data_IF_013338355642
#
_entry.id   IF_013338355642
#
_cell.length_a   1.000
_cell.length_b   1.000
_cell.length_c   1.000
_cell.angle_alpha   90.00
_cell.angle_beta   90.00
_cell.angle_gamma   90.00
#
_symmetry.space_group_name_H-M   'P 1'
#
loop_
_entity.id
_entity.type
_entity.pdbx_description
1 polymer ?
#
# COMPACT_ATOMS: atom_id res chain seq x y z
N UNK A 1 -1.75 20.47 -25.52
CA UNK A 1 -1.92 21.01 -24.17
C UNK A 1 -0.89 21.60 -23.15
N UNK A 2 -1.03 22.69 -22.97
CA UNK A 2 0.17 23.35 -22.38
C UNK A 2 0.45 22.95 -21.50
N UNK A 3 1.86 22.08 -20.63
CA UNK A 3 1.78 21.69 -19.70
C UNK A 3 2.04 22.92 -18.29
N UNK A 4 1.02 23.34 -17.75
CA UNK A 4 1.04 24.19 -17.05
C UNK A 4 0.95 23.64 -15.57
N UNK A 5 2.22 24.19 -15.11
CA UNK A 5 2.63 23.53 -13.53
C UNK A 5 2.09 24.25 -12.66
N UNK A 6 1.51 23.87 -11.57
CA UNK A 6 0.21 24.24 -10.10
C UNK A 6 1.31 24.44 -9.12
N UNK A 7 1.58 26.12 -8.75
CA UNK A 7 2.23 25.92 -7.69
C UNK A 7 1.46 25.51 -6.43
N UNK A 8 2.14 25.03 -5.28
CA UNK A 8 1.43 24.54 -4.00
C UNK A 8 1.37 25.51 -2.87
N UNK A 9 0.44 26.14 -2.82
CA UNK A 9 -0.24 26.84 -2.27
C UNK A 9 -0.89 26.62 -0.81
N UNK A 10 -2.07 25.59 -1.07
CA UNK A 10 -2.75 24.97 -0.01
C UNK A 10 -2.49 23.39 0.08
N UNK A 11 -2.50 22.81 1.12
CA UNK A 11 -2.15 21.14 1.09
C UNK A 11 -2.63 20.79 2.11
N UNK A 12 -3.44 19.22 1.96
CA UNK A 12 -4.34 18.62 2.80
C UNK A 12 -3.64 17.27 3.35
N UNK A 13 -2.85 17.65 4.88
CA UNK A 13 -2.30 16.14 5.26
C UNK A 13 -2.84 15.46 6.05
N UNK A 14 -2.96 14.36 5.70
CA UNK A 14 -2.97 13.15 6.73
C UNK A 14 -3.05 11.67 6.59
N UNK A 15 -1.51 11.23 7.37
CA UNK A 15 -1.01 10.27 6.99
C UNK A 15 -0.98 9.68 8.40
N UNK A 16 -1.34 8.15 7.89
CA UNK A 16 -0.90 7.39 9.31
C UNK A 16 0.92 6.99 9.88
N UNK A 17 1.73 6.70 8.53
CA UNK A 17 3.32 6.59 8.64
C UNK A 17 3.51 8.42 8.45
N UNK A 18 4.60 8.59 9.37
CA UNK A 18 5.26 10.10 9.86
C UNK A 18 6.38 10.02 9.35
N UNK A 19 7.25 8.71 8.86
CA UNK A 19 8.30 8.52 8.11
C UNK A 19 8.45 9.86 7.08
N UNK A 20 10.08 10.32 7.46
CA UNK A 20 10.20 11.37 6.76
C UNK A 20 9.46 12.66 6.18
N UNK A 21 8.24 12.49 7.14
CA UNK A 21 7.15 13.87 7.38
C UNK A 21 7.95 15.22 7.49
N UNK A 22 9.13 15.29 7.72
CA UNK A 22 10.12 16.45 8.46
C UNK A 22 10.30 17.10 7.58
N UNK A 23 10.56 16.33 5.72
CA UNK A 23 11.02 16.95 5.09
C UNK A 23 10.20 17.94 4.13
N UNK A 24 8.57 17.31 4.59
CA UNK A 24 7.33 18.20 3.67
C UNK A 24 6.95 19.10 5.12
N UNK A 25 7.76 19.24 5.90
CA UNK A 25 7.46 20.57 7.49
C UNK A 25 8.18 21.53 7.09
N UNK A 26 9.77 20.72 6.68
CA UNK A 26 11.04 22.49 6.38
C UNK A 26 9.91 23.11 5.57
N UNK A 27 9.68 22.08 4.23
CA UNK A 27 9.46 22.82 2.59
C UNK A 27 8.24 23.70 2.94
N UNK A 28 7.21 23.11 3.93
CA UNK A 28 6.03 24.04 4.10
C UNK A 28 5.92 25.28 4.63
N UNK A 29 7.07 25.00 5.89
CA UNK A 29 7.52 26.53 6.53
C UNK A 29 8.26 27.36 5.48
N UNK A 30 8.85 26.97 5.05
CA UNK A 30 9.89 28.05 4.11
C UNK A 30 9.03 28.49 2.94
N UNK A 31 8.16 27.89 2.21
CA UNK A 31 7.33 28.35 1.06
C UNK A 31 5.61 29.50 1.93
N UNK A 32 5.41 29.16 3.01
CA UNK A 32 4.38 29.97 3.89
C UNK A 32 3.41 29.04 2.84
N UNK A 33 3.13 27.58 2.88
CA UNK A 33 1.97 26.54 2.18
C UNK A 33 0.86 26.58 3.37
N UNK A 34 -0.04 26.89 2.87
CA UNK A 34 -1.52 26.68 3.98
C UNK A 34 -1.29 25.22 4.52
N UNK A 35 -1.49 24.32 5.22
CA UNK A 35 -1.17 23.26 5.78
C UNK A 35 -2.72 23.08 6.41
N UNK A 36 -3.89 22.34 6.31
CA UNK A 36 -4.93 21.35 6.75
C UNK A 36 -4.66 20.41 6.88
N UNK A 37 -4.87 19.67 8.68
CA UNK A 37 -4.23 18.24 8.67
C UNK A 37 -5.12 18.01 9.83
N UNK A 38 -5.30 16.58 10.20
CA UNK A 38 -5.84 16.53 11.60
C UNK A 38 -5.39 15.69 12.84
N UNK A 39 -5.78 15.51 13.82
CA UNK A 39 -5.48 14.51 14.90
C UNK A 39 -3.64 14.52 14.96
N UNK A 40 -3.35 13.49 15.20
CA UNK A 40 -1.89 13.25 15.36
C UNK A 40 -0.77 13.38 14.28
N UNK A 41 -1.35 13.57 12.77
CA UNK A 41 -0.45 13.99 11.53
C UNK A 41 -0.30 16.20 12.16
N UNK A 42 -1.61 16.71 11.99
CA UNK A 42 -1.67 18.15 12.85
C UNK A 42 -0.95 18.37 13.95
N UNK A 43 -0.80 17.56 14.91
CA UNK A 43 0.11 17.96 16.39
C UNK A 43 1.91 17.57 15.70
N UNK A 44 1.90 16.86 15.06
CA UNK A 44 3.36 16.03 14.42
C UNK A 44 3.90 17.58 13.59
N UNK A 45 2.63 17.70 12.91
CA UNK A 45 3.39 18.86 11.68
C UNK A 45 3.43 20.72 12.71
N UNK A 46 2.65 20.84 13.19
CA UNK A 46 2.63 21.95 14.34
C UNK A 46 4.23 21.45 15.25
N UNK A 47 4.34 20.40 15.84
CA UNK A 47 5.88 20.49 16.64
C UNK A 47 6.85 20.44 15.56
N UNK A 48 6.89 20.64 14.60
CA UNK A 48 7.72 20.85 13.43
C UNK A 48 7.82 22.12 13.05
N UNK A 49 6.96 22.79 13.33
CA UNK A 49 7.00 24.45 13.02
C UNK A 49 5.94 24.70 12.12
N UNK A 50 5.25 23.85 11.69
CA UNK A 50 4.03 24.45 10.13
C UNK A 50 2.98 24.83 10.48
N UNK A 51 2.17 25.70 10.90
CA UNK A 51 1.21 26.31 11.15
C UNK A 51 0.30 25.73 10.07
N UNK A 52 -0.57 24.86 11.10
CA UNK A 52 -1.56 23.88 10.66
C UNK A 52 -3.06 24.32 11.15
N UNK A 53 -3.81 24.53 10.06
CA UNK A 53 -5.38 24.83 10.43
C UNK A 53 -5.77 23.12 10.14
N UNK A 54 -6.68 22.96 11.85
CA UNK A 54 -7.31 21.48 11.79
C UNK A 54 -8.65 21.29 10.83
N UNK A 55 -8.91 20.76 10.64
CA UNK A 55 -9.98 19.83 9.96
C UNK A 55 -11.22 20.52 10.55
N UNK A 56 -11.06 19.91 11.83
CA UNK A 56 -12.68 21.23 12.36
C UNK A 56 -12.84 22.54 11.80
N UNK A 57 -11.91 23.24 12.16
CA UNK A 57 -11.73 24.72 11.83
C UNK A 57 -12.11 24.81 10.57
N UNK A 58 -12.15 24.03 9.45
CA UNK A 58 -12.49 24.69 8.26
C UNK A 58 -13.80 23.80 7.96
N UNK A 59 -14.34 23.01 8.44
CA UNK A 59 -15.62 22.23 8.31
C UNK A 59 -16.56 22.88 9.26
N UNK A 60 -16.17 23.37 10.55
CA UNK A 60 -17.30 23.78 11.42
C UNK A 60 -17.88 22.75 11.93
N UNK A 61 -17.66 21.18 11.96
CA UNK A 61 -18.07 19.77 12.47
C UNK A 61 -16.76 19.50 13.71
N UNK A 62 -17.07 18.97 14.73
CA UNK A 62 -16.25 17.88 15.10
C UNK A 62 -15.96 16.46 14.95
N UNK A 63 -14.67 16.29 15.26
CA UNK A 63 -14.69 14.88 15.33
C UNK A 63 -15.64 14.22 15.85
N UNK A 64 -16.28 13.23 15.28
CA UNK A 64 -16.83 12.28 16.17
C UNK A 64 -16.85 10.67 15.61
N UNK A 65 -17.42 10.30 16.48
CA UNK A 65 -17.54 8.58 16.83
C UNK A 65 -15.93 8.24 16.67
N UNK A 66 -15.63 8.37 17.45
CA UNK A 66 -13.94 7.90 17.48
C UNK A 66 -13.09 8.13 16.53
N UNK A 67 -13.45 9.65 15.48
CA UNK A 67 -12.48 9.54 14.63
C UNK A 67 -13.09 8.89 13.57
N UNK A 68 -13.90 8.31 13.11
CA UNK A 68 -14.77 7.35 11.64
C UNK A 68 -15.13 8.75 10.94
N UNK A 69 -15.54 9.73 11.61
CA UNK A 69 -16.06 10.74 10.61
C UNK A 69 -15.53 11.91 11.14
N UNK A 70 -14.43 12.52 10.30
CA UNK A 70 -13.52 13.84 9.93
C UNK A 70 -13.65 14.58 8.85
N UNK A 71 -12.50 13.77 8.18
CA UNK A 71 -12.51 14.20 6.60
C UNK A 71 -13.56 13.91 5.79
N UNK A 72 -14.73 13.56 6.43
CA UNK A 72 -15.43 12.93 5.20
C UNK A 72 -16.71 14.02 5.42
N UNK A 73 -16.48 15.39 4.79
CA UNK A 73 -17.46 16.28 4.77
C UNK A 73 -16.98 17.09 3.53
N UNK A 74 -17.97 17.48 2.95
CA UNK A 74 -18.24 18.21 1.50
C UNK A 74 -17.56 19.54 1.88
N UNK A 75 -16.90 20.14 2.39
CA UNK A 75 -16.02 21.43 2.40
C UNK A 75 -14.49 20.60 1.86
N UNK A 76 -14.22 19.72 2.95
CA UNK A 76 -13.11 19.01 2.22
C UNK A 76 -13.03 18.59 0.91
N UNK A 77 -14.12 17.66 0.58
CA UNK A 77 -14.39 17.04 -0.83
C UNK A 77 -14.48 17.60 -1.94
N UNK A 78 -15.19 19.25 -1.57
CA UNK A 78 -15.23 19.94 -2.71
C UNK A 78 -14.38 20.60 -3.20
N UNK A 79 -13.42 20.89 -1.98
CA UNK A 79 -11.76 21.62 -2.35
C UNK A 79 -10.75 20.39 -2.91
N UNK A 80 -10.84 18.98 -2.53
CA UNK A 80 -10.37 18.75 -3.47
C UNK A 80 -10.77 18.24 -4.57
N UNK A 81 -12.33 17.90 -5.41
CA UNK A 81 -12.72 17.62 -6.26
C UNK A 81 -13.36 18.75 -7.44
N UNK A 82 -12.95 19.77 -6.68
CA UNK A 82 -13.46 21.00 -7.57
C UNK A 82 -11.74 21.41 -8.97
N UNK A 83 -12.64 20.95 -10.10
CA UNK A 83 -11.79 21.33 -11.22
C UNK A 83 -11.81 22.90 -11.31
N UNK A 84 -10.14 23.28 -11.20
CA UNK A 84 -10.13 24.60 -11.30
C UNK A 84 -9.58 25.31 -12.45
N UNK A 85 -10.22 24.38 -13.28
CA UNK A 85 -10.05 24.55 -14.99
C UNK A 85 -11.51 24.91 -15.55
N UNK A 86 -12.39 25.11 -14.70
CA UNK A 86 -14.15 25.16 -14.53
C UNK A 86 -14.30 25.98 -14.07
N UNK A 87 -15.09 27.52 -14.46
CA UNK A 87 -15.38 28.51 -14.08
C UNK A 87 -16.25 28.29 -13.21
N UNK A 88 -17.63 27.48 -13.43
CA UNK A 88 -18.36 27.57 -12.27
C UNK A 88 -18.13 26.55 -11.08
N UNK A 89 -17.48 26.09 -11.16
CA UNK A 89 -16.31 25.50 -10.21
C UNK A 89 -15.42 26.41 -9.02
N UNK A 90 -15.08 27.07 -9.95
CA UNK A 90 -14.51 28.11 -9.21
C UNK A 90 -15.64 28.95 -8.04
N UNK A 91 -16.30 29.42 -8.96
CA UNK A 91 -17.88 30.43 -8.32
C UNK A 91 -18.19 29.52 -7.52
N UNK A 92 -18.64 28.66 -7.47
CA UNK A 92 -19.43 27.50 -6.74
C UNK A 92 -18.74 27.36 -4.99
N UNK A 93 -17.13 27.40 -5.08
CA UNK A 93 -16.36 27.45 -4.21
C UNK A 93 -16.57 28.61 -3.26
N UNK A 94 -16.22 29.84 -4.15
CA UNK A 94 -16.40 31.03 -3.92
C UNK A 94 -17.66 30.92 -3.18
N UNK A 95 -18.92 30.95 -3.52
CA UNK A 95 -19.93 31.30 -2.73
C UNK A 95 -20.66 30.70 -1.72
N UNK A 96 -19.61 29.35 -1.56
CA UNK A 96 -19.77 28.00 -0.37
C UNK A 96 -18.50 28.88 0.52
N UNK A 97 -17.53 29.68 0.27
CA UNK A 97 -16.97 30.13 1.04
C UNK A 97 -15.36 29.25 1.44
N UNK A 98 -15.29 27.83 0.45
CA UNK A 98 -14.42 26.60 -0.12
C UNK A 98 -13.35 27.40 -0.62
N UNK A 99 -11.86 26.67 0.56
CA UNK A 99 -10.80 27.11 -0.40
C UNK A 99 -10.14 25.41 -1.45
N UNK A 100 -10.10 25.48 -2.72
CA UNK A 100 -9.34 24.51 -2.73
C UNK A 100 -8.30 23.85 -2.48
N UNK A 101 -8.17 22.56 -2.40
CA UNK A 101 -6.13 22.02 -2.02
C UNK A 101 -5.44 22.49 -3.55
N UNK A 102 -4.47 21.91 -3.47
CA UNK A 102 -3.26 22.11 -4.41
C UNK A 102 -3.05 20.75 -4.45
N UNK A 103 -2.79 20.54 -3.33
CA UNK A 103 -1.83 18.97 -2.91
C UNK A 103 -2.33 18.11 -1.70
N UNK A 104 -2.54 17.11 -1.86
CA UNK A 104 -3.26 16.35 -1.02
C UNK A 104 -2.45 14.99 -0.42
N UNK A 105 -1.88 14.72 0.51
CA UNK A 105 -1.12 13.75 0.88
C UNK A 105 -1.63 12.68 2.12
N UNK A 106 -2.03 11.78 1.70
CA UNK A 106 -2.10 10.36 2.41
C UNK A 106 -1.56 9.25 2.55
N UNK A 107 -1.51 8.70 3.29
CA UNK A 107 -0.99 7.18 3.63
C UNK A 107 -2.58 6.94 4.27
N UNK A 108 -2.72 5.40 4.08
CA UNK A 108 -3.57 4.75 4.84
C UNK A 108 -3.32 4.04 6.19
N UNK A 109 -4.25 3.49 6.53
CA UNK A 109 -4.30 2.53 7.71
C UNK A 109 -3.20 1.34 7.59
N UNK A 110 -2.55 0.96 8.50
CA UNK A 110 -1.91 -0.53 8.12
C UNK A 110 -2.64 -1.95 8.31
N UNK A 111 -3.35 -1.49 7.52
CA UNK A 111 -4.34 -2.79 7.24
C UNK A 111 -3.69 -4.26 7.67
N UNK A 112 -2.78 -4.72 6.24
CA UNK A 112 -2.01 -5.34 5.87
C UNK A 112 -0.97 -5.58 7.11
N UNK A 113 -0.01 -5.14 7.97
CA UNK A 113 0.46 -5.27 9.45
C UNK A 113 -0.15 -5.60 10.52
N UNK A 114 -1.51 -4.98 10.72
CA UNK A 114 -2.73 -5.37 11.92
C UNK A 114 -2.87 -6.72 11.80
N UNK A 115 -3.32 -7.33 10.42
CA UNK A 115 -3.52 -8.85 10.24
C UNK A 115 -2.38 -9.53 10.64
N UNK A 116 -1.41 -9.31 9.58
CA UNK A 116 -0.07 -10.13 10.01
C UNK A 116 0.52 -10.34 11.49
N UNK A 117 0.38 -8.67 12.21
CA UNK A 117 0.44 -9.13 13.90
C UNK A 117 -0.84 -9.99 14.41
N UNK A 118 -1.56 -10.46 14.09
CA UNK A 118 -2.28 -11.62 14.63
C UNK A 118 -3.40 -11.08 15.25
N UNK A 119 -3.92 -9.80 15.07
CA UNK A 119 -4.88 -9.35 15.91
C UNK A 119 -6.28 -9.68 15.46
N UNK A 120 -7.21 -9.83 16.76
CA UNK A 120 -8.55 -10.34 16.45
C UNK A 120 -9.27 -9.50 15.28
N UNK A 121 -10.39 -10.24 14.58
CA UNK A 121 -11.60 -9.57 13.89
C UNK A 121 -11.84 -7.93 14.22
N UNK A 122 -12.23 -7.51 14.92
CA UNK A 122 -12.42 -6.09 15.84
C UNK A 122 -11.67 -5.17 15.70
N UNK A 123 -10.73 -5.38 15.95
CA UNK A 123 -9.23 -4.79 15.87
C UNK A 123 -8.56 -4.05 14.20
N UNK A 124 -8.68 -5.34 13.76
CA UNK A 124 -8.75 -5.51 12.42
C UNK A 124 -9.65 -4.75 11.29
N UNK A 125 -11.15 -5.08 11.91
CA UNK A 125 -12.18 -4.17 11.01
C UNK A 125 -11.93 -2.58 11.34
N UNK A 126 -11.66 -2.12 12.55
CA UNK A 126 -10.88 -1.20 12.84
C UNK A 126 -9.79 -0.05 12.11
N UNK A 127 -9.05 -0.91 11.50
CA UNK A 127 -8.07 -0.53 10.21
C UNK A 127 -8.44 -0.76 8.98
N UNK A 128 -9.46 -0.71 8.90
CA UNK A 128 -10.56 -0.13 7.68
C UNK A 128 -10.21 1.15 7.52
N UNK A 129 -9.36 1.67 6.54
CA UNK A 129 -9.62 3.20 6.50
C UNK A 129 -10.68 3.80 5.41
N UNK A 130 -11.52 4.15 5.68
CA UNK A 130 -12.84 4.63 5.08
C UNK A 130 -12.69 6.22 4.52
N UNK A 131 -11.84 7.28 4.95
CA UNK A 131 -11.53 8.89 4.61
C UNK A 131 -9.96 8.53 3.78
N UNK A 132 -8.81 7.77 4.04
CA UNK A 132 -8.33 7.90 3.25
C UNK A 132 -7.99 7.59 2.19
N UNK A 133 -9.21 6.48 1.79
CA UNK A 133 -9.18 6.17 0.05
C UNK A 133 -9.83 7.53 -0.67
N UNK A 134 -11.22 7.74 0.48
CA UNK A 134 -12.02 8.70 -0.07
C UNK A 134 -11.54 10.01 -0.76
N UNK A 135 -10.15 10.63 0.16
CA UNK A 135 -9.79 11.53 -0.31
C UNK A 135 -8.51 11.03 -1.51
N UNK A 136 -8.06 9.95 -1.12
CA UNK A 136 -6.78 9.63 -2.18
C UNK A 136 -7.57 9.57 -3.47
N UNK A 137 -8.89 8.77 -3.85
CA UNK A 137 -9.32 9.18 -5.39
C UNK A 137 -9.81 10.28 -5.70
N UNK A 138 -10.88 10.48 -4.66
CA UNK A 138 -11.06 12.35 -4.90
C UNK A 138 -9.87 13.22 -5.60
N UNK A 139 -8.08 13.36 -5.67
CA UNK A 139 -7.50 13.66 -5.59
C UNK A 139 -6.89 12.87 -7.12
N UNK A 140 -6.83 12.00 -6.71
CA UNK A 140 -6.37 11.24 -8.15
C UNK A 140 -7.30 11.53 -9.35
N UNK A 141 -8.73 11.47 -9.29
CA UNK A 141 -9.31 11.65 -10.44
C UNK A 141 -9.10 13.22 -10.63
N UNK A 142 -9.12 13.90 -9.43
CA UNK A 142 -9.32 15.68 -10.11
C UNK A 142 -7.39 15.86 -10.50
N UNK A 143 -6.65 15.14 -11.27
CA UNK A 143 -5.55 15.51 -10.85
C UNK A 143 -4.86 16.78 -12.00
N UNK A 144 -5.94 17.30 -12.70
CA UNK A 144 -5.74 18.01 -13.70
C UNK A 144 -4.85 19.17 -13.13
N UNK A 145 -6.06 19.42 -11.36
CA UNK A 145 -5.69 20.78 -10.65
C UNK A 145 -5.08 20.01 -9.23
N UNK A 146 -5.29 19.46 -8.78
CA UNK A 146 -4.52 18.34 -7.51
C UNK A 146 -3.57 18.07 -7.61
N UNK A 147 -2.42 17.50 -7.13
CA UNK A 147 -1.65 16.74 -6.87
C UNK A 147 -1.86 15.59 -5.22
N UNK A 148 -1.50 14.42 -5.93
CA UNK A 148 -1.79 13.21 -4.57
C UNK A 148 -0.24 12.31 -4.46
N UNK A 149 -0.18 12.41 -2.83
CA UNK A 149 0.91 11.82 -2.45
C UNK A 149 0.58 10.49 -1.64
N UNK A 150 1.53 9.52 -1.77
CA UNK A 150 0.43 8.42 -1.18
C UNK A 150 1.50 7.64 -0.42
N UNK A 151 3.09 7.73 -1.11
CA UNK A 151 3.92 7.61 -0.43
C UNK A 151 5.28 8.04 -0.57
N UNK A 152 5.68 8.01 1.36
CA UNK A 152 6.66 8.51 1.60
C UNK A 152 7.58 8.84 0.63
N UNK A 153 8.33 7.96 0.36
CA UNK A 153 9.21 8.07 -0.98
C UNK A 153 9.41 9.13 -1.98
N UNK A 154 8.02 9.78 -2.10
CA UNK A 154 7.91 10.75 -2.88
C UNK A 154 7.77 12.09 -1.96
N UNK A 155 8.70 12.32 -0.86
CA UNK A 155 8.32 14.02 -0.42
C UNK A 155 9.47 14.30 -0.41
N UNK A 156 10.63 13.70 -1.07
CA UNK A 156 11.75 14.60 -1.35
C UNK A 156 11.51 15.45 -2.62
N UNK A 157 10.47 15.11 -3.66
CA UNK A 157 9.95 15.38 -4.73
C UNK A 157 8.71 16.94 -4.38
N UNK A 158 7.88 16.23 -3.43
CA UNK A 158 6.85 17.25 -3.01
C UNK A 158 7.71 18.30 -2.72
N UNK A 159 8.70 18.56 -1.45
CA UNK A 159 9.55 19.36 -1.08
C UNK A 159 10.33 20.05 -2.27
N UNK A 160 10.71 19.36 -3.11
CA UNK A 160 11.83 20.25 -4.52
C UNK A 160 10.76 20.90 -5.37
N UNK A 161 9.54 20.80 -5.53
CA UNK A 161 8.51 20.91 -5.82
C UNK A 161 7.77 22.26 -5.25
N UNK A 162 7.59 22.39 -3.79
CA UNK A 162 7.46 23.21 -3.20
C UNK A 162 8.28 24.60 -2.91
N UNK A 163 9.39 24.27 -2.46
CA UNK A 163 10.80 24.93 -2.33
C UNK A 163 11.08 25.89 -4.44
N UNK A 164 10.75 25.40 -5.05
CA UNK A 164 11.31 26.30 -6.31
C UNK A 164 9.87 26.85 -6.82
N UNK A 165 8.69 26.61 -6.17
CA UNK A 165 7.44 27.57 -6.26
C UNK A 165 6.68 27.20 -7.58
N UNK A 166 7.57 26.13 -8.61
CA UNK A 166 6.61 26.07 -9.91
C UNK A 166 5.83 25.06 -9.39
N UNK A 167 5.88 24.13 -8.25
CA UNK A 167 4.71 22.93 -7.93
C UNK A 167 4.78 21.84 -9.39
N UNK A 168 4.00 20.77 -9.11
CA UNK A 168 4.02 19.86 -10.41
C UNK A 168 3.11 20.13 -11.50
N UNK A 169 4.09 19.72 -12.73
CA UNK A 169 2.94 19.73 -14.25
C UNK A 169 2.35 18.62 -14.21
N UNK A 170 1.33 18.78 -15.25
CA UNK A 170 0.16 17.71 -15.51
C UNK A 170 0.48 16.30 -15.18
N UNK A 171 1.57 15.90 -16.37
CA UNK A 171 2.28 14.67 -16.34
C UNK A 171 3.02 14.25 -15.01
N UNK A 172 3.56 14.66 -14.02
CA UNK A 172 3.80 14.47 -12.82
C UNK A 172 2.32 14.44 -12.17
N UNK A 173 1.33 15.02 -11.86
CA UNK A 173 0.01 14.89 -11.35
C UNK A 173 -0.30 13.30 -11.82
N UNK A 174 -0.38 13.22 -13.07
CA UNK A 174 -0.85 12.39 -13.80
C UNK A 174 -0.20 10.74 -13.53
N UNK A 175 1.06 10.88 -13.17
CA UNK A 175 1.75 9.77 -12.75
C UNK A 175 1.92 9.35 -10.90
N UNK A 176 1.36 10.69 -10.41
CA UNK A 176 1.15 10.29 -8.69
C UNK A 176 -0.25 10.02 -8.70
N UNK A 177 -1.41 10.46 -9.57
CA UNK A 177 -2.72 9.94 -9.96
C UNK A 177 -2.84 8.48 -9.92
N UNK A 178 -1.92 7.70 -10.54
CA UNK A 178 -1.52 6.64 -10.77
C UNK A 178 -0.95 5.63 -10.08
N UNK A 179 -0.27 6.56 -9.12
CA UNK A 179 0.18 5.59 -8.02
C UNK A 179 -0.73 5.42 -6.51
N UNK A 180 -1.55 6.47 -6.75
CA UNK A 180 -2.53 6.62 -5.90
C UNK A 180 -3.91 5.80 -6.34
N UNK A 181 -3.97 5.65 -7.57
CA UNK A 181 -5.28 4.31 -7.65
C UNK A 181 -4.42 2.60 -8.32
N UNK A 182 -3.25 2.96 -8.15
CA UNK A 182 -2.79 1.23 -7.52
C UNK A 182 -2.88 1.40 -6.09
N UNK A 183 -2.08 2.22 -5.31
CA UNK A 183 -2.31 2.10 -3.86
C UNK A 183 -3.31 1.69 -3.33
N UNK A 184 -4.43 2.29 -4.01
CA UNK A 184 -6.53 2.49 -3.27
C UNK A 184 -6.58 0.61 -3.83
N UNK A 185 -6.78 0.01 -5.15
CA UNK A 185 -6.54 -0.82 -5.39
C UNK A 185 -6.00 -2.03 -4.38
N UNK A 186 -4.79 -2.24 -4.44
CA UNK A 186 -3.73 -3.02 -3.52
C UNK A 186 -4.27 -2.81 -2.16
N UNK A 187 -4.51 -1.94 -1.42
CA UNK A 187 -5.16 -1.59 -0.34
C UNK A 187 -6.66 -2.54 0.16
N UNK A 188 -7.58 -1.96 -0.73
CA UNK A 188 -8.84 -2.94 -0.96
C UNK A 188 -8.79 -4.83 -1.42
N UNK A 189 -7.86 -4.77 -2.76
CA UNK A 189 -7.62 -6.07 -2.28
C UNK A 189 -7.04 -7.27 -1.64
N UNK A 190 -6.11 -6.48 -0.66
CA UNK A 190 -5.50 -6.81 0.46
C UNK A 190 -7.02 -6.86 1.55
N UNK A 191 -8.22 -6.15 1.71
CA UNK A 191 -9.39 -6.44 2.85
C UNK A 191 -10.31 -7.49 1.83
N UNK A 192 -10.47 -7.19 0.58
CA UNK A 192 -11.31 -8.37 -0.04
C UNK A 192 -9.75 -9.62 0.12
N UNK A 193 -8.76 -10.12 0.04
CA UNK A 193 -8.29 -11.53 0.31
C UNK A 193 -8.71 -11.66 2.33
N UNK A 194 -8.87 -10.44 2.90
CA UNK A 194 -8.95 -11.29 4.37
C UNK A 194 -10.21 -11.41 4.69
N UNK A 195 -11.22 -10.33 4.04
CA UNK A 195 -12.92 -10.48 4.37
C UNK A 195 -13.37 -11.88 3.85
N UNK A 196 -12.45 -12.33 2.72
CA UNK A 196 -13.06 -13.63 1.71
C UNK A 196 -12.61 -14.95 2.52
N UNK A 197 -11.93 -14.96 3.53
CA UNK A 197 -11.44 -15.79 4.21
C UNK A 197 -12.15 -15.64 6.03
N UNK A 198 -12.41 -14.68 6.12
CA UNK A 198 -13.16 -14.52 7.46
C UNK A 198 -14.57 -14.57 7.58
N UNK A 199 -15.17 -13.93 5.95
CA UNK A 199 -16.80 -13.78 5.80
C UNK A 199 -17.27 -14.89 5.16
N UNK A 200 -17.11 -15.78 5.27
CA UNK A 200 -17.43 -16.97 4.24
C UNK A 200 -19.13 -16.94 4.12
N UNK A 201 -19.60 -17.09 3.06
CA UNK A 201 -21.27 -17.04 2.50
C UNK A 201 -21.71 -17.88 3.53
N UNK A 202 -23.02 -17.28 4.28
CA UNK A 202 -23.56 -18.31 5.12
C UNK A 202 -23.97 -19.57 4.54
N UNK A 203 -24.36 -21.06 4.95
CA UNK A 203 -25.32 -21.57 4.64
C UNK A 203 -26.63 -21.65 4.17
N UNK A 204 -27.41 -20.29 5.00
CA UNK A 204 -28.60 -19.91 5.10
C UNK A 204 -28.85 -19.57 3.89
N UNK A 205 -27.43 -18.94 2.92
CA UNK A 205 -27.90 -18.07 1.30
C UNK A 205 -27.60 -19.22 0.20
N UNK A 206 -27.44 -20.75 0.40
CA UNK A 206 -26.49 -21.64 -0.21
C UNK A 206 -28.03 -21.88 -1.47
N UNK A 207 -29.33 -21.60 -0.78
CA UNK A 207 -30.55 -21.92 -1.78
C UNK A 207 -30.92 -20.32 -2.70
N UNK A 208 -29.59 -19.73 -2.84
CA UNK A 208 -30.67 -18.43 -3.43
C UNK A 208 -29.48 -18.50 -4.65
N UNK A 209 -28.27 -19.09 -5.00
CA UNK A 209 -27.44 -19.34 -6.37
C UNK A 209 -26.53 -20.33 -5.86
N UNK A 210 -27.05 -21.49 -6.73
CA UNK A 210 -25.51 -22.47 -7.11
C UNK A 210 -25.19 -22.57 -8.50
N UNK A 211 -24.19 -22.19 -8.27
CA UNK A 211 -23.16 -21.88 -8.98
C UNK A 211 -23.14 -23.77 -9.95
N UNK A 212 -23.41 -23.85 -10.76
CA UNK A 212 -23.30 -25.07 -11.85
C UNK A 212 -21.99 -25.00 -12.74
N UNK A 213 -21.43 -26.17 -13.23
CA UNK A 213 -20.17 -26.50 -14.10
C UNK A 213 -21.23 -26.78 -15.20
N UNK A 214 -19.96 -26.93 -16.61
CA UNK A 214 -20.73 -26.90 -17.77
C UNK A 214 -21.49 -28.08 -17.89
N UNK A 215 -21.36 -29.34 -16.84
CA UNK A 215 -22.16 -30.68 -15.99
C UNK A 215 -23.45 -30.72 -16.05
N UNK A 216 -23.24 -29.48 -15.00
CA UNK A 216 -24.83 -28.84 -14.17
C UNK A 216 -24.15 -29.26 -12.89
N UNK A 217 -23.57 -29.79 -12.39
CA UNK A 217 -22.71 -30.04 -11.17
C UNK A 217 -22.48 -28.97 -9.98
N UNK A 218 -22.70 -28.70 -8.91
CA UNK A 218 -22.73 -27.78 -8.35
C UNK A 218 -21.21 -27.51 -7.75
N UNK A 219 -20.81 -26.26 -7.90
CA UNK A 219 -19.46 -25.42 -7.99
C UNK A 219 -19.43 -24.85 -6.49
N UNK A 220 -18.27 -25.31 -6.06
CA UNK A 220 -18.09 -24.65 -4.20
C UNK A 220 -17.38 -23.44 -4.82
N UNK A 221 -18.99 -22.25 -4.74
CA UNK A 221 -18.09 -21.12 -4.65
C UNK A 221 -16.95 -20.31 -3.26
N UNK A 222 -16.66 -21.01 -2.33
CA UNK A 222 -16.08 -20.91 -1.83
C UNK A 222 -14.90 -21.14 -1.97
N UNK A 223 -14.44 -21.99 -2.59
CA UNK A 223 -12.79 -22.71 -3.42
C UNK A 223 -12.71 -21.93 -5.01
N UNK A 224 -14.02 -21.76 -5.64
CA UNK A 224 -13.69 -21.10 -7.15
C UNK A 224 -14.39 -19.53 -6.71
N UNK A 225 -13.69 -18.77 -6.50
CA UNK A 225 -14.64 -17.38 -6.38
C UNK A 225 -15.20 -16.94 -7.89
N UNK A 226 -16.13 -15.95 -8.31
CA UNK A 226 -16.41 -15.88 -9.41
C UNK A 226 -15.11 -14.29 -9.30
N UNK A 227 -14.98 -14.05 -8.83
CA UNK A 227 -13.87 -13.18 -8.83
C UNK A 227 -12.75 -13.04 -8.10
N UNK A 228 -11.17 -13.50 -8.57
CA UNK A 228 -10.14 -13.92 -7.53
C UNK A 228 -9.51 -12.30 -8.07
N UNK A 229 -9.02 -11.76 -6.85
CA UNK A 229 -7.90 -10.27 -6.66
C UNK A 229 -6.62 -10.29 -5.87
N UNK A 230 -5.85 -10.49 -6.15
CA UNK A 230 -4.52 -10.81 -4.98
C UNK A 230 -3.31 -9.46 -5.65
N UNK A 231 -2.96 -9.03 -4.97
CA UNK A 231 -1.47 -8.28 -4.81
C UNK A 231 -0.55 -8.54 -4.26
N UNK A 232 0.62 -8.51 -4.94
CA UNK A 232 2.07 -8.60 -4.58
C UNK A 232 2.64 -6.92 -4.73
N UNK A 233 3.44 -6.89 -3.87
CA UNK A 233 4.28 -6.35 -3.25
C UNK A 233 5.83 -6.55 -4.07
N UNK A 234 6.53 -5.00 -4.75
CA UNK A 234 7.78 -5.44 -5.19
C UNK A 234 9.16 -5.77 -4.04
N UNK A 235 9.32 -6.36 -3.64
CA UNK A 235 10.77 -6.58 -2.98
C UNK A 235 12.05 -5.78 -3.53
N UNK A 236 12.13 -6.73 -4.73
CA UNK A 236 13.48 -6.31 -5.06
C UNK A 236 13.53 -5.88 -6.27
N UNK A 237 14.17 -5.08 -7.16
CA UNK A 237 14.85 -5.46 -8.61
C UNK A 237 16.09 -6.65 -8.54
N UNK A 238 15.83 -7.16 -9.39
CA UNK A 238 16.68 -8.31 -9.63
C UNK A 238 17.42 -8.21 -10.76
N UNK A 239 19.01 -8.50 -10.37
CA UNK A 239 20.58 -8.63 -11.05
C UNK A 239 20.17 -9.02 -12.65
N UNK A 240 19.20 -9.15 -13.31
CA UNK A 240 18.75 -10.30 -14.24
C UNK A 240 17.73 -11.25 -14.03
N UNK A 241 17.07 -11.74 -15.22
CA UNK A 241 16.19 -12.63 -14.95
C UNK A 241 16.84 -13.89 -15.70
N UNK A 242 16.18 -15.00 -16.49
CA UNK A 242 16.29 -16.55 -16.99
C UNK A 242 17.26 -16.44 -17.16
N UNK A 243 17.67 -15.13 -18.37
CA UNK A 243 19.06 -14.90 -19.38
C UNK A 243 19.62 -13.15 -19.34
N UNK A 244 20.46 -13.31 -19.27
CA UNK A 244 21.13 -12.10 -18.76
C UNK A 244 21.05 -10.49 -19.65
N UNK A 245 20.07 -10.82 -20.53
CA UNK A 245 19.56 -9.68 -21.04
C UNK A 245 18.15 -9.27 -20.95
N UNK A 246 17.42 -10.20 -19.86
CA UNK A 246 15.82 -10.11 -19.59
C UNK A 246 15.95 -9.46 -17.59
N UNK A 247 15.45 -8.74 -17.63
CA UNK A 247 14.87 -7.77 -16.59
C UNK A 247 14.21 -8.76 -15.77
N UNK A 248 14.15 -8.82 -14.17
CA UNK A 248 13.25 -9.56 -13.39
C UNK A 248 13.12 -8.62 -12.02
N UNK A 249 12.58 -8.80 -11.21
CA UNK A 249 11.78 -8.59 -10.10
C UNK A 249 11.07 -9.53 -9.32
N UNK A 250 11.57 -9.48 -7.77
CA UNK A 250 10.84 -10.53 -6.92
C UNK A 250 9.73 -9.50 -5.83
N UNK A 251 8.64 -10.08 -5.84
CA UNK A 251 7.06 -9.57 -5.73
C UNK A 251 6.91 -10.70 -4.36
N UNK A 252 6.68 -9.75 -3.45
CA UNK A 252 5.95 -10.61 -2.21
C UNK A 252 4.56 -10.28 -1.69
N UNK A 253 3.79 -10.98 -1.23
CA UNK A 253 2.53 -11.60 -0.68
C UNK A 253 2.52 -10.83 0.66
N UNK A 254 1.94 -9.43 0.60
CA UNK A 254 1.77 -8.50 1.43
C UNK A 254 0.96 -8.88 2.87
N UNK A 255 0.27 -10.10 3.21
CA UNK A 255 -0.60 -10.82 3.86
C UNK A 255 0.35 -12.09 4.38
N UNK A 256 1.16 -12.71 3.80
CA UNK A 256 1.84 -13.57 4.14
C UNK A 256 3.72 -13.36 4.20
N UNK A 257 4.33 -13.52 5.21
CA UNK A 257 5.71 -13.58 5.09
C UNK A 257 6.60 -14.65 5.06
N UNK A 258 5.91 -15.95 4.90
CA UNK A 258 6.34 -17.13 4.94
C UNK A 258 7.26 -17.31 3.28
N UNK A 259 7.93 -18.52 3.37
CA UNK A 259 8.99 -19.06 1.98
C UNK A 259 10.04 -18.18 2.00
N UNK A 260 10.78 -19.06 0.75
CA UNK A 260 12.14 -18.47 0.46
C UNK A 260 12.06 -16.66 -0.09
N UNK A 261 11.05 -16.14 -0.87
CA UNK A 261 10.83 -14.72 -1.12
C UNK A 261 11.00 -13.65 0.10
N UNK A 262 10.89 -13.84 1.02
CA UNK A 262 11.61 -13.56 2.81
C UNK A 262 12.43 -13.48 3.46
N UNK A 263 13.48 -14.62 2.52
CA UNK A 263 14.48 -14.96 3.06
C UNK A 263 15.63 -13.35 3.28
N UNK A 264 16.22 -13.14 3.98
CA UNK A 264 17.48 -12.10 4.64
C UNK A 264 18.14 -12.77 3.52
N UNK A 265 19.00 -11.89 3.13
CA UNK A 265 20.05 -12.19 2.32
C UNK A 265 21.63 -11.76 3.47
N UNK A 266 21.61 -12.08 3.75
CA UNK A 266 23.20 -12.10 4.69
C UNK A 266 24.88 -11.61 4.37
N UNK A 267 24.68 -11.84 2.95
CA UNK A 267 25.81 -11.81 2.23
C UNK A 267 26.15 -12.08 0.45
N UNK A 268 27.43 -11.80 0.18
CA UNK A 268 27.37 -12.30 -1.40
C UNK A 268 26.36 -10.89 -2.04
N UNK A 269 26.89 -11.37 -3.64
CA UNK A 269 26.28 -10.60 -4.64
C UNK A 269 24.75 -10.81 -4.59
N UNK A 270 24.06 -9.62 -5.25
CA UNK A 270 22.21 -9.85 -4.94
C UNK A 270 21.83 -10.94 -5.86
N UNK A 271 21.15 -11.44 -5.47
CA UNK A 271 20.62 -12.57 -6.33
C UNK A 271 19.83 -12.09 -8.06
N UNK A 272 20.37 -13.33 -8.18
CA UNK A 272 19.02 -12.99 -9.71
C UNK A 272 18.23 -13.61 -10.12
N UNK A 273 17.32 -14.15 -11.06
CA UNK A 273 16.02 -14.91 -10.80
C UNK A 273 16.69 -16.04 -11.06
N UNK A 274 17.66 -16.98 -11.33
CA UNK A 274 17.61 -18.15 -11.46
C UNK A 274 18.25 -18.68 -9.78
N UNK A 275 18.70 -17.95 -9.15
CA UNK A 275 19.26 -17.79 -7.96
C UNK A 275 17.71 -18.41 -6.74
N UNK A 276 16.84 -17.55 -7.06
CA UNK A 276 15.69 -17.30 -6.13
C UNK A 276 15.22 -18.82 -6.58
N UNK A 277 14.74 -19.04 -7.90
CA UNK A 277 14.34 -20.18 -8.48
C UNK A 277 15.33 -21.82 -7.65
N UNK A 278 16.34 -21.60 -8.06
CA UNK A 278 17.41 -22.81 -7.27
C UNK A 278 16.85 -22.80 -5.79
N UNK A 279 17.17 -21.59 -5.11
CA UNK A 279 17.43 -21.58 -3.84
C UNK A 279 15.62 -21.83 -3.25
N UNK A 280 15.20 -21.55 -3.41
CA UNK A 280 13.15 -21.96 -3.28
C UNK A 280 12.94 -23.56 -3.34
N UNK A 281 13.41 -23.82 -4.87
CA UNK A 281 13.64 -25.24 -5.08
C UNK A 281 14.10 -26.28 -3.98
N UNK A 282 15.41 -25.78 -3.80
CA UNK A 282 16.43 -27.14 -2.28
C UNK A 282 15.30 -26.40 -1.24
N UNK A 283 15.07 -25.54 -0.84
CA UNK A 283 14.38 -25.17 0.34
C UNK A 283 13.18 -26.25 0.24
N UNK A 284 11.62 -26.23 -0.62
CA UNK A 284 11.13 -27.23 -0.43
C UNK A 284 11.14 -28.15 -0.75
N UNK A 285 12.34 -28.85 -1.48
CA UNK A 285 12.70 -30.15 -1.35
C UNK A 285 13.03 -30.46 0.40
N UNK A 286 14.20 -30.03 0.73
CA UNK A 286 14.34 -29.70 2.30
C UNK A 286 13.36 -30.24 3.36
N UNK A 287 12.46 -28.97 3.17
CA UNK A 287 10.70 -28.88 3.74
C UNK A 287 10.03 -30.26 3.85
N UNK A 288 9.96 -30.96 2.66
CA UNK A 288 9.07 -32.15 2.63
C UNK A 288 9.65 -33.15 3.26
N UNK A 289 10.83 -32.88 3.04
CA UNK A 289 11.82 -34.21 4.20
C UNK A 289 11.78 -34.16 6.01
N UNK A 290 10.97 -32.89 6.26
CA UNK A 290 10.73 -32.80 7.78
C UNK A 290 9.96 -34.03 8.21
N UNK A 291 10.66 -34.09 10.06
CA UNK A 291 11.48 -34.37 10.66
C UNK A 291 13.01 -33.99 10.14
N UNK A 292 13.10 -34.96 9.38
CA UNK A 292 14.36 -35.41 9.34
C UNK A 292 15.22 -34.25 8.82
N UNK A 293 17.00 -34.65 8.94
CA UNK A 293 17.48 -34.00 8.65
C UNK A 293 18.12 -33.92 6.55
N UNK A 294 17.55 -33.01 5.96
CA UNK A 294 18.28 -33.23 4.83
C UNK A 294 18.80 -32.27 4.14
N UNK A 295 19.54 -32.69 3.24
CA UNK A 295 20.38 -31.96 2.05
C UNK A 295 20.06 -31.93 1.05
N UNK A 296 19.57 -31.17 0.26
CA UNK A 296 19.33 -30.90 -1.00
C UNK A 296 20.37 -30.08 -1.82
N UNK A 297 20.83 -30.68 -2.90
CA UNK A 297 21.58 -29.93 -4.26
C UNK A 297 20.46 -29.91 -5.82
N UNK A 298 20.62 -28.46 -5.82
CA UNK A 298 19.54 -28.21 -6.94
C UNK A 298 20.10 -27.29 -8.00
N UNK A 299 20.26 -27.62 -9.37
CA UNK A 299 20.79 -27.16 -10.27
C UNK A 299 19.44 -26.82 -11.53
N UNK A 300 18.97 -26.00 -12.36
CA UNK A 300 17.93 -25.73 -12.83
C UNK A 300 16.35 -26.09 -12.43
N UNK A 301 16.16 -25.53 -11.21
CA UNK A 301 15.10 -25.75 -10.47
C UNK A 301 14.59 -27.11 -10.05
N UNK A 302 15.64 -28.02 -10.42
CA UNK A 302 15.58 -29.68 -10.40
C UNK A 302 16.54 -30.23 -9.55
N UNK A 303 16.07 -31.15 -8.25
CA UNK A 303 17.50 -31.95 -7.14
C UNK A 303 17.91 -32.55 -8.30
N UNK A 304 19.08 -32.31 -8.11
CA UNK A 304 20.81 -33.65 -8.45
C UNK A 304 20.82 -34.34 -7.70
N UNK A 305 20.71 -34.02 -6.50
CA UNK A 305 20.85 -34.98 -5.29
C UNK A 305 20.10 -34.53 -4.31
N UNK A 306 19.94 -35.48 -3.36
CA UNK A 306 19.18 -35.70 -2.09
C UNK A 306 19.94 -36.71 -1.28
N UNK A 307 19.90 -36.13 0.00
CA UNK A 307 20.46 -36.96 1.44
C UNK A 307 19.42 -36.79 2.47
N UNK A 308 19.20 -37.93 3.23
CA UNK A 308 18.64 -37.41 4.37
C UNK A 308 19.43 -38.28 5.46
N UNK A 309 19.57 -37.72 6.52
CA UNK A 309 20.14 -38.13 7.63
C UNK A 309 18.90 -38.53 9.31
N UNK A 310 19.61 -39.10 10.19
CA UNK A 310 19.05 -39.59 11.14
C UNK A 310 18.64 -37.84 11.91
N UNK A 311 17.55 -37.80 12.73
CA UNK A 311 17.01 -36.62 13.48
C UNK A 311 18.21 -36.04 14.55
N UNK A 312 18.42 -35.02 14.78
CA UNK A 312 19.32 -34.65 16.19
C UNK A 312 18.87 -35.27 17.36
N UNK A 313 17.95 -35.75 17.67
CA UNK A 313 16.88 -35.94 18.92
C UNK A 313 17.63 -37.70 18.84
N UNK A 314 17.47 -38.34 17.35
CA UNK A 314 18.29 -39.82 17.12
C UNK A 314 20.18 -40.27 16.96
N UNK A 315 20.97 -39.12 16.71
CA UNK A 315 21.93 -39.36 16.76
C UNK A 315 22.75 -37.98 17.55
N UNK A 316 22.82 -37.36 18.43
CA UNK A 316 23.09 -36.53 18.94
C UNK A 316 24.86 -36.20 18.74
N UNK A 317 25.56 -37.39 18.27
CA UNK A 317 26.84 -37.09 18.25
C UNK A 317 27.03 -36.63 16.86
N UNK A 318 26.40 -36.88 15.82
CA UNK A 318 26.16 -36.45 14.40
C UNK A 318 26.26 -35.10 13.78
N UNK A 319 25.60 -34.39 15.19
CA UNK A 319 25.56 -32.48 14.27
C UNK A 319 26.75 -31.84 14.52
N UNK A 320 27.55 -32.74 15.57
CA UNK A 320 29.04 -31.94 15.89
C UNK A 320 29.72 -31.74 14.45
N UNK A 321 29.78 -32.73 13.96
CA UNK A 321 31.22 -33.20 13.07
C UNK A 321 30.13 -32.81 11.83
N UNK A 322 29.46 -31.58 10.98
CA UNK A 322 28.92 -31.60 9.63
C UNK A 322 28.95 -29.75 9.51
N UNK A 323 29.85 -29.08 10.49
CA UNK A 323 29.50 -27.52 9.98
C UNK A 323 31.40 -27.41 10.38
#
# INVERSE_FOLDING_TARGET
MTNTNRPIRRALVSVFHKEGIEVLADAFVKAGTEVVSTGSTAKKLAELGVHVTEVSDVTGFPECLDGRVKTLHPYIHAGILADMTNPEHAKQLEEFGIKPFDLVVVNLYPFADTVRSGANEADTIEKIDIGGPSMVRGAAKNHATVAIVTDPADYALVAARVADGTGFSLDERKWLAAKAFAHTAAYDATINEWTAKHWPKPASLDAVEVDKDDQGTEVDSAKFPTQFTRTWDRAHTLRYGENSHQQAALYVDPLNQTGFAHAEQLGGKPMSYNNYVDADAAWRTVWDMAPSIAVAVVKHNNPCGLAIGATAAEDPGRSEERF
#
